data_IF_959962004798
#
_entry.id   IF_959962004798
#
_cell.length_a   1.000
_cell.length_b   1.000
_cell.length_c   1.000
_cell.angle_alpha   90.00
_cell.angle_beta   90.00
_cell.angle_gamma   90.00
#
_symmetry.space_group_name_H-M   'P 1'
#
loop_
_entity.id
_entity.type
_entity.pdbx_description
1 polymer ?
#
# COMPACT_ATOMS: atom_id res chain seq x y z
N UNK A 1 -7.68 -7.51 2.66
CA UNK A 1 -7.68 -6.65 3.71
C UNK A 1 -5.93 -7.09 4.74
N UNK A 2 -4.93 -5.82 4.79
CA UNK A 2 -3.51 -5.67 5.15
C UNK A 2 -3.97 -6.89 6.69
N UNK A 3 -4.85 -7.24 7.05
CA UNK A 3 -5.03 -7.78 8.58
C UNK A 3 -5.13 -9.59 8.54
N UNK A 4 -5.06 -10.05 6.90
CA UNK A 4 -5.36 -11.90 6.43
C UNK A 4 -3.77 -12.03 6.60
N UNK A 5 -3.73 -13.47 6.30
CA UNK A 5 -2.90 -14.02 6.17
C UNK A 5 -1.61 -13.64 5.07
N UNK A 6 -0.54 -13.29 5.13
CA UNK A 6 0.41 -12.99 3.73
C UNK A 6 1.71 -13.80 3.99
N UNK A 7 1.89 -14.70 2.66
CA UNK A 7 2.82 -15.80 2.84
C UNK A 7 3.06 -16.17 3.89
N UNK A 8 4.06 -16.38 4.48
CA UNK A 8 4.47 -17.43 5.79
C UNK A 8 3.69 -16.50 7.28
N UNK A 9 3.10 -15.13 7.10
CA UNK A 9 2.27 -14.07 8.00
C UNK A 9 1.38 -14.79 8.15
N UNK A 10 0.89 -14.78 10.12
CA UNK A 10 -0.64 -15.17 10.26
C UNK A 10 -1.30 -14.00 9.80
N UNK A 11 -2.47 -14.40 9.99
CA UNK A 11 -3.51 -12.96 10.21
C UNK A 11 -2.86 -12.27 11.60
N UNK A 12 -3.06 -10.91 11.44
CA UNK A 12 -2.74 -10.28 12.66
C UNK A 12 -4.03 -8.97 12.71
N UNK A 13 -4.35 -8.74 13.48
CA UNK A 13 -5.70 -7.61 13.52
C UNK A 13 -4.65 -6.64 14.10
N UNK A 14 -3.46 -6.45 14.70
CA UNK A 14 -3.04 -5.38 15.38
C UNK A 14 -1.99 -4.46 14.39
N UNK A 15 -2.22 -4.72 13.10
CA UNK A 15 -1.85 -3.86 11.64
C UNK A 15 -2.35 -2.67 11.64
N UNK A 16 -3.74 -2.95 12.00
CA UNK A 16 -4.68 -1.47 11.37
C UNK A 16 -4.34 -0.52 12.98
N UNK A 17 -4.30 -1.53 13.86
CA UNK A 17 -4.09 -0.76 15.52
C UNK A 17 -2.45 0.30 15.61
N UNK A 18 -1.96 -0.42 14.90
CA UNK A 18 -0.29 -0.03 14.69
C UNK A 18 -0.60 1.44 13.18
N UNK A 19 -1.29 1.27 12.41
CA UNK A 19 -1.54 1.97 11.70
C UNK A 19 -2.40 3.14 12.11
N UNK A 20 -3.11 3.12 12.75
CA UNK A 20 -3.71 4.13 13.88
C UNK A 20 -3.32 4.84 14.52
N UNK A 21 -2.13 4.17 15.69
CA UNK A 21 -1.02 5.22 16.53
C UNK A 21 -0.31 5.60 15.41
N UNK A 22 0.33 5.58 14.56
CA UNK A 22 1.73 5.53 14.19
C UNK A 22 0.99 6.65 12.59
N UNK A 23 -0.30 6.18 11.85
CA UNK A 23 -0.22 7.29 10.73
C UNK A 23 -1.50 7.92 10.53
N UNK A 24 -2.28 7.96 11.84
CA UNK A 24 -3.30 8.70 11.33
C UNK A 24 -4.56 7.90 10.82
N UNK A 25 -4.55 6.83 10.90
CA UNK A 25 -5.23 6.05 9.63
C UNK A 25 -5.16 5.76 8.22
N UNK A 26 -3.79 6.76 7.81
CA UNK A 26 -3.85 6.56 6.80
C UNK A 26 -2.77 5.84 6.15
N UNK A 27 -2.74 4.99 5.41
CA UNK A 27 -2.06 3.99 4.73
C UNK A 27 -2.24 3.70 3.40
N UNK A 28 -1.49 3.85 2.35
CA UNK A 28 -1.57 4.34 1.35
C UNK A 28 -1.90 5.41 0.40
N UNK A 29 -2.10 5.41 -1.15
CA UNK A 29 -2.60 6.82 -1.55
C UNK A 29 -3.58 5.94 -2.96
N UNK A 30 -4.65 6.60 -3.82
CA UNK A 30 -5.33 6.36 -5.07
C UNK A 30 -4.65 7.05 -5.54
N UNK A 31 -4.56 7.00 -7.23
CA UNK A 31 -3.93 7.13 -8.24
C UNK A 31 -4.75 6.97 -9.12
N UNK A 32 -4.99 7.97 -9.98
CA UNK A 32 -6.16 7.78 -11.43
C UNK A 32 -5.14 7.84 -12.51
N UNK A 33 -5.35 6.43 -13.74
CA UNK A 33 -4.69 6.66 -14.67
C UNK A 33 -4.88 7.57 -15.79
N UNK A 34 -4.11 8.93 -16.04
CA UNK A 34 -4.22 9.67 -16.86
C UNK A 34 -3.74 9.38 -18.35
N UNK A 35 -2.62 8.58 -18.19
CA UNK A 35 -2.57 7.99 -19.86
C UNK A 35 -2.27 6.87 -19.80
N UNK A 36 -2.89 5.56 -21.06
CA UNK A 36 -2.27 4.60 -20.58
C UNK A 36 -1.11 4.18 -20.97
N UNK A 37 -0.21 3.06 -20.42
CA UNK A 37 1.19 2.82 -20.49
C UNK A 37 1.81 1.62 -20.30
N UNK A 38 2.96 0.67 -20.35
CA UNK A 38 3.02 -0.33 -19.42
C UNK A 38 4.19 0.32 -18.59
N UNK A 39 4.11 -0.42 -17.53
CA UNK A 39 5.26 -0.16 -16.10
C UNK A 39 5.64 -1.40 -15.72
N UNK A 40 6.57 -1.33 -15.84
CA UNK A 40 7.20 -2.23 -14.66
C UNK A 40 8.72 -2.11 -13.81
N UNK A 41 9.32 -3.10 -13.33
CA UNK A 41 9.87 -3.12 -11.55
C UNK A 41 11.19 -2.74 -11.93
N UNK A 42 11.38 -1.25 -11.60
CA UNK A 42 12.80 -0.35 -12.01
C UNK A 42 12.49 0.20 -12.99
N UNK A 43 11.49 1.01 -13.59
CA UNK A 43 10.68 2.37 -14.33
C UNK A 43 11.36 3.65 -13.42
N UNK A 44 11.44 4.84 -13.21
CA UNK A 44 12.06 5.79 -12.44
C UNK A 44 10.41 6.34 -12.17
N UNK A 45 10.76 6.98 -10.99
CA UNK A 45 9.10 7.63 -10.21
C UNK A 45 9.63 8.80 -10.52
N UNK A 46 8.59 9.93 -11.53
CA UNK A 46 9.25 11.24 -11.42
C UNK A 46 7.98 11.83 -11.40
N UNK A 47 8.34 13.17 -11.16
CA UNK A 47 6.98 14.80 -10.50
C UNK A 47 6.69 14.66 -11.74
N UNK A 48 5.44 14.93 -12.26
CA UNK A 48 4.99 15.24 -13.73
C UNK A 48 5.35 17.31 -13.14
#
# INVERSE_FOLDING_TARGET
MTTQPQGDLPKDPGVLRTVVRHADQNLGVYASVVGPGRVAVGDPVERA
#
